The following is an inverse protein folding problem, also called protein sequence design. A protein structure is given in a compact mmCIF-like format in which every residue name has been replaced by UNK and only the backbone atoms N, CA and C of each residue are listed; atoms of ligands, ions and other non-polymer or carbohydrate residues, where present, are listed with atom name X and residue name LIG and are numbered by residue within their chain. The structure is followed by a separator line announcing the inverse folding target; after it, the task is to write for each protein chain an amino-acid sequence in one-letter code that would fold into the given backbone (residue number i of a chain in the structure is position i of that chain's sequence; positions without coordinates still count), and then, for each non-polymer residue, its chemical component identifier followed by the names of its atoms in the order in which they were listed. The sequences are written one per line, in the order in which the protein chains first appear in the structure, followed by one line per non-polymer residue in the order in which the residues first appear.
data_IF_238699814553
#
_entry.id   IF_238699814553
#
_cell.length_a   1.000
_cell.length_b   1.000
_cell.length_c   1.000
_cell.angle_alpha   90.00
_cell.angle_beta   90.00
_cell.angle_gamma   90.00
#
_symmetry.space_group_name_H-M   'P 1'
#
loop_
_entity.id
_entity.type
_entity.pdbx_description
1 polymer ?
#
# COMPACT_ATOMS: atom_id res chain seq x y z
N UNK A 1 -29.22 42.18 -27.86
CA UNK A 1 -28.80 42.76 -26.65
C UNK A 1 -28.81 41.96 -25.37
N UNK A 2 -27.75 41.30 -25.11
CA UNK A 2 -28.09 39.82 -24.23
C UNK A 2 -26.75 38.95 -24.14
N UNK A 3 -25.71 39.91 -23.89
CA UNK A 3 -24.12 39.03 -23.93
C UNK A 3 -24.20 38.85 -22.67
N UNK A 4 -23.32 37.55 -21.91
CA UNK A 4 -23.12 37.00 -21.27
C UNK A 4 -24.32 35.74 -20.72
N UNK A 5 -23.17 34.47 -20.63
CA UNK A 5 -22.25 33.68 -19.79
C UNK A 5 -20.81 33.65 -20.65
N UNK A 6 -19.78 34.52 -19.32
CA UNK A 6 -18.81 33.58 -20.13
C UNK A 6 -18.20 32.77 -19.53
N UNK A 7 -17.25 31.79 -19.65
CA UNK A 7 -16.43 31.10 -19.30
C UNK A 7 -16.07 30.68 -17.96
N UNK A 8 -16.81 29.51 -17.50
CA UNK A 8 -16.53 28.79 -17.21
C UNK A 8 -16.18 27.38 -17.34
N UNK A 9 -15.55 27.23 -18.48
CA UNK A 9 -14.20 25.77 -18.51
C UNK A 9 -13.69 25.56 -17.32
N UNK A 10 -14.29 24.54 -16.10
CA UNK A 10 -13.96 23.89 -15.37
C UNK A 10 -12.23 23.37 -15.38
N UNK A 11 -10.75 24.48 -14.55
CA UNK A 11 -9.57 23.02 -14.99
C UNK A 11 -9.38 22.04 -14.00
N UNK A 12 -9.82 20.86 -14.69
CA UNK A 12 -10.04 19.65 -14.30
C UNK A 12 -8.44 19.81 -14.31
N UNK A 13 -7.57 20.59 -13.19
CA UNK A 13 -6.17 20.34 -12.95
C UNK A 13 -6.26 18.95 -12.87
N UNK A 14 -6.12 17.84 -13.55
CA UNK A 14 -4.83 16.71 -13.67
C UNK A 14 -3.66 16.69 -12.95
N UNK A 15 -3.89 16.41 -11.56
CA UNK A 15 -2.75 16.58 -10.70
C UNK A 15 -1.90 15.32 -10.95
N UNK A 16 -1.05 15.14 -11.78
CA UNK A 16 -0.15 14.14 -12.18
C UNK A 16 0.10 13.48 -11.01
N UNK A 17 -0.26 12.05 -10.82
CA UNK A 17 -0.06 11.49 -9.61
C UNK A 17 1.67 10.85 -9.86
N UNK A 18 2.36 11.99 -8.69
CA UNK A 18 3.82 12.22 -8.66
C UNK A 18 4.18 10.65 -8.08
N UNK A 19 4.97 9.96 -8.89
CA UNK A 19 5.50 8.93 -8.80
C UNK A 19 6.23 8.86 -7.10
N UNK A 20 5.89 8.22 -5.89
CA UNK A 20 6.86 8.43 -4.38
C UNK A 20 7.72 7.18 -4.88
N UNK A 21 9.01 7.90 -5.36
CA UNK A 21 10.54 7.20 -5.87
C UNK A 21 11.23 7.18 -4.05
N UNK A 22 12.03 5.69 -4.79
CA UNK A 22 12.69 5.80 -3.64
C UNK A 22 14.04 6.13 -3.73
N UNK A 23 14.96 6.73 -2.84
CA UNK A 23 15.92 6.94 -2.57
C UNK A 23 17.30 6.17 -3.32
N UNK A 24 16.67 4.98 -2.81
CA UNK A 24 17.92 3.98 -3.61
C UNK A 24 16.95 2.70 -3.88
N UNK A 25 17.17 1.76 -4.57
CA UNK A 25 16.88 0.62 -5.19
C UNK A 25 17.56 -0.20 -3.45
N UNK A 26 16.55 -1.21 -2.70
CA UNK A 26 17.24 -2.07 -1.83
C UNK A 26 17.86 -2.77 -2.71
N UNK A 27 19.06 -3.20 -1.92
CA UNK A 27 19.68 -4.77 -2.47
C UNK A 27 19.17 -6.04 -2.20
N UNK A 28 19.68 -6.90 -2.76
CA UNK A 28 18.76 -8.55 -2.99
C UNK A 28 19.51 -9.07 -1.71
N UNK A 29 20.23 -8.83 -0.83
CA UNK A 29 20.83 -9.44 0.77
C UNK A 29 19.78 -8.16 1.62
N UNK A 30 19.70 -6.99 1.01
CA UNK A 30 18.80 -6.28 1.91
C UNK A 30 16.77 -6.67 2.02
N UNK A 31 16.75 -7.01 0.66
CA UNK A 31 15.17 -7.66 0.24
C UNK A 31 15.26 -9.02 1.35
N UNK A 32 16.50 -9.85 1.34
CA UNK A 32 16.36 -11.31 1.88
C UNK A 32 16.51 -10.92 3.37
N UNK A 33 17.49 -10.10 3.50
CA UNK A 33 17.40 -10.35 5.29
C UNK A 33 16.27 -9.35 5.91
N UNK A 34 14.90 -8.62 5.18
CA UNK A 34 13.88 -8.21 5.81
C UNK A 34 12.89 -9.63 5.34
N UNK A 35 12.74 -9.91 4.48
CA UNK A 35 12.01 -11.17 4.46
C UNK A 35 12.67 -12.17 5.69
N UNK A 36 13.54 -12.48 6.10
CA UNK A 36 13.77 -13.49 7.07
C UNK A 36 13.51 -13.03 8.23
N UNK A 37 14.00 -11.32 8.58
CA UNK A 37 14.22 -10.95 10.42
C UNK A 37 12.45 -10.43 10.14
N UNK A 38 12.10 -9.62 9.77
CA UNK A 38 10.62 -8.68 9.94
C UNK A 38 9.27 -10.00 9.50
N UNK A 39 9.38 -10.54 8.21
CA UNK A 39 8.35 -11.08 7.68
C UNK A 39 8.61 -12.65 8.04
N UNK A 40 9.47 -12.96 9.16
CA UNK A 40 9.79 -14.88 9.03
C UNK A 40 9.91 -15.62 8.23
N UNK A 41 9.92 -15.25 6.74
CA UNK A 41 10.05 -15.91 5.89
C UNK A 41 11.76 -16.88 5.71
N UNK A 42 11.74 -17.52 6.29
CA UNK A 42 13.43 -18.03 6.17
C UNK A 42 13.72 -18.74 4.66
N UNK A 43 12.69 -19.36 3.74
CA UNK A 43 12.89 -20.15 2.65
C UNK A 43 13.24 -19.30 2.10
N UNK A 44 13.23 -17.77 1.78
CA UNK A 44 13.48 -16.77 0.45
C UNK A 44 11.86 -17.15 0.17
N UNK A 45 11.72 -16.15 -1.20
CA UNK A 45 10.82 -15.54 -2.12
C UNK A 45 10.21 -16.68 -2.91
N UNK A 46 9.02 -17.18 -2.63
CA UNK A 46 8.22 -18.15 -3.31
C UNK A 46 8.33 -17.27 -4.73
N UNK A 47 8.31 -18.55 -5.70
CA UNK A 47 8.18 -18.13 -7.03
C UNK A 47 7.05 -16.74 -7.94
N UNK A 48 7.40 -15.55 -8.47
CA UNK A 48 6.21 -14.58 -8.61
C UNK A 48 6.90 -13.78 -7.34
N UNK A 49 6.75 -13.86 -5.98
CA UNK A 49 6.79 -12.66 -5.37
C UNK A 49 7.79 -11.59 -5.54
N UNK A 50 9.49 -12.37 -5.80
CA UNK A 50 10.29 -11.62 -5.97
C UNK A 50 10.35 -10.50 -7.23
N UNK A 51 9.73 -11.00 -8.19
CA UNK A 51 9.33 -10.51 -9.89
C UNK A 51 8.46 -9.41 -9.63
N UNK A 52 7.75 -9.57 -8.98
CA UNK A 52 6.42 -8.31 -8.73
C UNK A 52 6.68 -7.13 -7.59
N UNK A 53 7.78 -7.79 -6.83
CA UNK A 53 8.63 -6.81 -5.71
C UNK A 53 9.43 -5.89 -6.27
N UNK A 54 10.16 -6.48 -7.45
CA UNK A 54 11.04 -5.75 -8.04
C UNK A 54 10.43 -4.92 -9.34
N UNK A 55 9.05 -5.43 -9.89
CA UNK A 55 8.60 -4.53 -10.68
C UNK A 55 8.22 -3.31 -10.07
N UNK A 56 7.33 -3.77 -8.99
CA UNK A 56 6.81 -2.58 -8.07
C UNK A 56 7.88 -1.40 -7.55
N UNK A 57 8.91 -1.76 -7.33
CA UNK A 57 10.30 -0.89 -6.87
C UNK A 57 10.84 -0.08 -8.25
N UNK A 58 10.70 -0.88 -9.22
CA UNK A 58 11.25 0.04 -10.69
C UNK A 58 9.76 0.65 -10.72
N UNK A 59 8.74 1.06 -10.01
CA UNK A 59 7.37 1.65 -10.01
C UNK A 59 6.78 1.46 -11.19
N UNK A 60 7.08 0.46 -11.60
CA UNK A 60 5.94 -0.25 -12.65
C UNK A 60 4.67 -0.73 -11.82
N UNK A 61 3.27 -0.82 -12.85
CA UNK A 61 2.21 -1.43 -12.13
C UNK A 61 2.34 -3.17 -12.95
N UNK A 62 1.61 -3.94 -12.01
CA UNK A 62 2.09 -5.18 -12.21
C UNK A 62 0.73 -5.81 -11.88
N UNK A 63 0.16 -7.01 -13.05
CA UNK A 63 -1.08 -7.86 -12.99
C UNK A 63 -0.10 -9.34 -12.23
N UNK A 64 -0.67 -9.68 -11.32
CA UNK A 64 0.11 -10.83 -10.24
C UNK A 64 -1.13 -12.13 -10.01
N UNK A 65 -0.91 -13.32 -11.16
CA UNK A 65 -1.38 -14.38 -11.28
C UNK A 65 -0.50 -15.73 -10.01
N UNK A 66 -0.85 -15.50 -8.97
CA UNK A 66 -0.53 -16.69 -8.40
C UNK A 66 -1.74 -17.61 -7.74
N UNK A 67 -1.40 -19.24 -7.69
CA UNK A 67 -2.21 -19.78 -6.38
C UNK A 67 -3.24 -19.21 -5.38
N UNK A 68 -3.73 -19.61 -4.90
CA UNK A 68 -4.46 -19.46 -3.24
C UNK A 68 -3.84 -19.77 -2.42
N UNK A 69 -3.22 -19.54 -1.20
CA UNK A 69 -2.28 -19.85 -0.24
C UNK A 69 -0.44 -19.32 -0.32
N UNK A 70 -0.22 -19.32 -1.76
CA UNK A 70 0.98 -18.85 -2.72
C UNK A 70 1.69 -17.25 -1.99
N UNK A 71 0.87 -16.81 -0.84
CA UNK A 71 1.34 -15.56 -0.58
C UNK A 71 1.70 -14.08 -1.41
N UNK A 72 0.15 -13.83 -1.81
CA UNK A 72 0.01 -12.70 -2.86
C UNK A 72 0.24 -11.41 -1.44
N UNK A 73 -0.29 -12.06 -0.67
CA UNK A 73 -0.42 -10.52 0.15
C UNK A 73 0.81 -10.18 0.34
N UNK A 74 2.02 -10.82 0.60
CA UNK A 74 3.01 -10.75 0.76
C UNK A 74 3.86 -9.08 0.21
N UNK A 75 3.92 -9.36 -0.87
CA UNK A 75 3.80 -8.57 -1.89
C UNK A 75 3.51 -7.06 -1.76
N UNK A 76 2.04 -6.70 -1.19
CA UNK A 76 2.32 -5.39 -1.02
C UNK A 76 2.32 -4.98 0.50
N UNK A 77 2.44 -5.98 1.31
CA UNK A 77 2.97 -5.92 2.54
C UNK A 77 4.04 -5.46 2.62
N UNK A 78 4.70 -6.09 2.30
CA UNK A 78 6.88 -6.07 2.15
C UNK A 78 6.64 -4.76 1.07
N UNK A 79 6.08 -3.91 0.17
CA UNK A 79 6.39 -3.03 -0.31
C UNK A 79 5.68 -1.81 0.66
N UNK A 80 4.60 -2.12 1.47
CA UNK A 80 4.17 -0.68 2.19
C UNK A 80 5.21 -0.71 3.66
N UNK A 81 6.06 -2.05 3.82
CA UNK A 81 7.37 -1.71 4.56
C UNK A 81 8.26 -1.26 4.25
N UNK A 82 8.80 -1.70 2.93
CA UNK A 82 10.14 -0.84 2.20
C UNK A 82 9.88 0.48 1.81
N UNK A 83 8.31 1.20 1.76
CA UNK A 83 8.31 2.41 1.20
C UNK A 83 8.33 3.06 3.15
N UNK A 84 7.37 2.63 3.52
CA UNK A 84 8.24 2.84 5.16
C UNK A 84 9.79 3.23 5.22
N UNK A 85 10.67 2.03 5.45
CA UNK A 85 11.59 2.35 6.02
C UNK A 85 12.61 3.19 5.29
N UNK A 86 12.38 3.43 3.91
CA UNK A 86 13.10 4.52 3.24
C UNK A 86 12.75 6.00 3.38
N UNK A 87 11.20 5.97 3.50
CA UNK A 87 10.91 7.41 3.13
C UNK A 87 10.04 7.64 4.87
N UNK A 88 10.17 6.95 5.51
CA UNK A 88 9.15 7.21 7.48
C UNK A 88 7.86 7.78 6.81
N UNK A 89 7.56 8.86 7.37
CA UNK A 89 6.55 9.36 6.95
C UNK A 89 5.93 9.59 5.83
N UNK A 90 6.44 10.22 4.97
CA UNK A 90 6.59 10.56 3.95
C UNK A 90 6.49 9.56 2.70
N UNK A 91 6.36 8.23 3.38
CA UNK A 91 6.01 6.83 2.42
C UNK A 91 4.49 7.17 1.96
N UNK A 92 3.81 7.59 2.93
CA UNK A 92 2.37 7.42 2.25
C UNK A 92 1.73 6.90 3.34
N UNK A 93 0.32 5.64 2.49
CA UNK A 93 0.16 4.78 2.99
C UNK A 93 -0.64 3.70 1.73
N UNK A 94 0.15 2.59 1.44
CA UNK A 94 -0.24 1.60 0.91
C UNK A 94 -1.96 1.25 0.97
N UNK A 95 -2.87 1.97 0.08
CA UNK A 95 -4.21 1.05 0.29
C UNK A 95 -4.35 -0.19 -0.53
N UNK A 96 -5.06 -1.42 0.10
CA UNK A 96 -5.64 -2.37 -0.01
C UNK A 96 -7.48 -2.76 -0.61
N UNK A 97 -8.00 -2.15 -1.65
CA UNK A 97 -9.22 -2.93 -2.14
C UNK A 97 -9.13 -3.73 -1.75
N UNK A 98 -10.58 -5.01 -0.87
CA UNK A 98 -10.85 -5.70 -0.69
C UNK A 98 -12.53 -6.11 -0.83
N UNK A 99 -12.58 -6.90 -1.46
CA UNK A 99 -14.38 -7.09 -1.43
C UNK A 99 -15.10 -7.57 -0.64
N UNK A 100 -14.41 -7.86 0.21
CA UNK A 100 -15.53 -8.62 1.54
C UNK A 100 -14.50 -8.06 2.74
N UNK A 101 -15.48 -7.88 3.93
CA UNK A 101 -15.12 -7.29 5.56
C UNK A 101 -14.74 -8.35 5.67
N UNK A 102 -15.02 -9.72 6.21
CA UNK A 102 -14.66 -10.50 6.29
C UNK A 102 -12.78 -11.15 5.79
N UNK A 103 -12.82 -10.54 4.73
CA UNK A 103 -11.65 -10.95 4.43
C UNK A 103 -10.46 -9.85 4.56
N UNK A 104 -10.55 -8.55 4.61
CA UNK A 104 -10.25 -7.61 5.35
C UNK A 104 -9.94 -8.10 6.85
N UNK A 105 -10.74 -8.74 7.53
CA UNK A 105 -10.21 -8.52 8.70
C UNK A 105 -9.33 -9.93 9.22
N UNK A 106 -9.70 -11.08 8.13
CA UNK A 106 -8.51 -12.23 8.35
C UNK A 106 -6.99 -11.42 7.60
N UNK A 107 -7.18 -10.56 6.69
CA UNK A 107 -5.63 -9.94 6.17
C UNK A 107 -4.90 -9.22 7.31
N UNK A 108 -5.67 -8.47 8.14
CA UNK A 108 -5.31 -7.69 8.85
C UNK A 108 -5.04 -8.33 10.36
N UNK A 109 -5.52 -9.32 10.50
CA UNK A 109 -5.35 -10.57 11.62
C UNK A 109 -3.75 -11.26 11.35
N UNK A 110 -4.13 -11.37 10.08
CA UNK A 110 -2.71 -12.23 9.44
C UNK A 110 -1.09 -11.37 8.88
N UNK A 111 -1.42 -9.98 9.68
CA UNK A 111 -0.17 -8.86 8.85
C UNK A 111 1.00 -8.87 9.87
N UNK A 112 2.11 -8.98 9.08
CA UNK A 112 3.31 -8.86 9.96
C UNK A 112 3.59 -7.90 11.21
N UNK A 113 4.18 -8.57 11.92
CA UNK A 113 4.35 -7.35 13.34
C UNK A 113 5.12 -6.53 13.18
N UNK A 114 5.66 -6.19 11.84
CA UNK A 114 6.61 -4.71 11.15
C UNK A 114 5.21 -4.00 10.21
N UNK A 115 4.33 -4.16 10.48
CA UNK A 115 3.58 -3.42 9.02
C UNK A 115 2.08 -3.14 10.08
N UNK A 116 1.88 -1.99 10.42
CA UNK A 116 1.10 -1.17 11.16
C UNK A 116 -0.10 -1.04 10.13
N UNK A 117 -1.69 -1.74 10.18
CA UNK A 117 -2.60 -2.09 9.59
C UNK A 117 -3.92 -1.68 10.32
N UNK A 118 -4.55 -0.63 9.24
CA UNK A 118 -6.44 -0.63 9.55
C UNK A 118 -7.22 -0.73 8.76
N UNK A 119 -8.36 -0.66 8.94
CA UNK A 119 -9.18 -1.19 8.23
C UNK A 119 -10.06 0.04 8.17
N UNK A 120 -10.75 0.43 7.00
CA UNK A 120 -11.91 1.23 6.19
C UNK A 120 -12.99 0.56 6.18
N UNK A 121 -14.06 0.24 6.60
CA UNK A 121 -15.55 -0.28 6.04
C UNK A 121 -16.52 0.30 6.28
N UNK A 122 -17.68 -0.35 6.21
CA UNK A 122 -18.86 0.16 6.05
C UNK A 122 -19.77 0.09 7.42
N UNK A 123 -18.83 -0.59 8.37
CA UNK A 123 -19.80 -1.26 9.89
C UNK A 123 -18.82 -0.19 10.69
N UNK A 124 -18.44 0.59 10.48
CA UNK A 124 -17.08 1.75 11.33
C UNK A 124 -18.54 2.63 11.54
N UNK A 125 -18.42 3.65 12.49
CA UNK A 125 -19.22 4.86 13.24
C UNK A 125 -18.07 5.94 12.41
N UNK A 126 -19.04 7.25 11.91
CA UNK A 126 -17.81 8.04 11.55
C UNK A 126 -16.63 8.67 12.31
N UNK A 127 -17.00 8.93 13.66
CA UNK A 127 -15.93 8.62 14.40
C UNK A 127 -14.80 7.49 14.35
N UNK A 128 -14.85 6.58 14.20
CA UNK A 128 -13.85 5.46 14.27
C UNK A 128 -12.99 5.63 13.01
N UNK A 129 -14.01 5.88 11.76
CA UNK A 129 -13.55 6.01 10.43
C UNK A 129 -12.38 7.48 10.04
N UNK A 130 -12.61 8.60 11.08
CA UNK A 130 -12.03 9.55 10.99
C UNK A 130 -10.55 9.78 12.18
N UNK A 131 -10.96 8.59 13.00
CA UNK A 131 -9.46 8.61 13.60
C UNK A 131 -8.42 7.80 13.14
N UNK A 132 -8.91 6.49 12.05
CA UNK A 132 -8.04 5.27 11.15
C UNK A 132 -7.67 6.53 10.22
N UNK A 133 -8.07 7.67 9.88
CA UNK A 133 -7.90 8.93 8.31
C UNK A 133 -6.90 8.92 9.24
N UNK A 134 -6.90 9.67 10.53
CA UNK A 134 -6.34 10.71 10.90
C UNK A 134 -4.75 10.16 11.32
N UNK A 135 -5.13 9.27 11.85
CA UNK A 135 -3.80 7.83 11.79
C UNK A 135 -2.96 7.80 10.68
N UNK A 136 -3.44 7.79 9.67
CA UNK A 136 -2.78 7.37 8.17
C UNK A 136 -2.50 8.86 7.66
N UNK A 137 -3.23 9.83 8.16
CA UNK A 137 -2.62 11.06 7.57
C UNK A 137 -1.10 11.66 8.49
N UNK A 138 -1.15 10.80 9.82
CA UNK A 138 -0.08 11.20 10.56
C UNK A 138 1.14 10.22 10.31
N UNK A 139 0.75 9.00 9.54
CA UNK A 139 2.01 8.09 9.08
C UNK A 139 2.31 7.32 10.32
N UNK A 140 1.38 6.63 11.10
CA UNK A 140 0.60 5.69 11.92
C UNK A 140 0.26 4.37 11.60
N UNK A 141 0.17 4.19 9.87
CA UNK A 141 -0.51 3.36 9.37
C UNK A 141 0.33 2.96 8.45
N UNK A 142 0.71 1.80 7.99
CA UNK A 142 1.38 1.66 6.77
C UNK A 142 0.32 0.55 5.39
N UNK A 143 -0.46 0.28 6.17
CA UNK A 143 -1.33 -0.46 5.22
C UNK A 143 -2.70 -0.38 5.23
N UNK A 144 -3.80 0.41 4.62
CA UNK A 144 -4.98 0.75 4.58
C UNK A 144 -5.71 -0.24 3.75
N UNK A 145 -6.35 -1.62 4.36
CA UNK A 145 -7.66 -2.39 3.91
C UNK A 145 -8.89 -1.49 3.58
N UNK A 146 -9.21 -1.17 2.25
CA UNK A 146 -10.73 -0.50 2.19
C UNK A 146 -11.57 -1.48 1.17
#
# INVERSE_FOLDING_TARGET
GGQEDESTRAQSSTRSTERVELPCVPSDEELQTMLREEFGHTDGFRPGQREAIEALLGGASCLVVLPTGQGKSLIYQFISRIYRKYLGDRGGVTVVVSPLISLMADQLRQLPSCVRGATINSTMTPYEMDAVLLGAAHGEIDLLLV
#
